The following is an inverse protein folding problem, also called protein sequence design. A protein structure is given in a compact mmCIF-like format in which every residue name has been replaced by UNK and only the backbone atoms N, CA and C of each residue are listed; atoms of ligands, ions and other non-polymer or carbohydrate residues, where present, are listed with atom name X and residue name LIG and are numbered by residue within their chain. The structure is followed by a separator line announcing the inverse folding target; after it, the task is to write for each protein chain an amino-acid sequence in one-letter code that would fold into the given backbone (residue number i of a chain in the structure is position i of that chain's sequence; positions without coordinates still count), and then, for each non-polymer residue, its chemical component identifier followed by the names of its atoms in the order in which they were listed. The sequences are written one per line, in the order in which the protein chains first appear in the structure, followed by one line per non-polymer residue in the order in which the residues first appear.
data_IF_718690744151
#
_entry.id   IF_718690744151
#
_cell.length_a   1.000
_cell.length_b   1.000
_cell.length_c   1.000
_cell.angle_alpha   90.00
_cell.angle_beta   90.00
_cell.angle_gamma   90.00
#
_symmetry.space_group_name_H-M   'P 1'
#
loop_
_entity.id
_entity.type
_entity.pdbx_description
1 polymer ?
#
# COMPACT_ATOMS: atom_id res chain seq x y z
N UNK A 1 -49.81 4.02 9.96
CA UNK A 1 -48.70 3.56 10.73
C UNK A 1 -47.58 3.34 9.65
N UNK A 2 -47.10 4.48 9.82
CA UNK A 2 -45.73 4.49 8.54
C UNK A 2 -44.46 3.61 8.78
N UNK A 3 -44.00 2.71 8.30
CA UNK A 3 -42.92 2.05 8.73
C UNK A 3 -41.58 2.54 8.36
N UNK A 4 -40.90 2.92 9.24
CA UNK A 4 -40.00 3.44 8.44
C UNK A 4 -38.85 2.10 7.61
N UNK A 5 -38.85 2.61 6.15
CA UNK A 5 -37.96 2.32 5.24
C UNK A 5 -36.43 1.95 6.03
N UNK A 6 -36.09 0.83 6.14
CA UNK A 6 -34.79 0.68 6.85
C UNK A 6 -33.51 0.82 5.24
N UNK A 7 -33.39 2.21 5.05
CA UNK A 7 -31.87 2.27 4.45
C UNK A 7 -30.97 1.82 4.69
N UNK A 8 -30.76 1.07 3.64
CA UNK A 8 -29.28 0.14 3.51
C UNK A 8 -28.63 1.27 3.75
N UNK A 9 -27.76 0.99 4.83
CA UNK A 9 -26.66 1.75 4.91
C UNK A 9 -25.23 1.36 3.77
N UNK A 10 -25.20 1.97 2.91
CA UNK A 10 -24.24 1.60 1.79
C UNK A 10 -22.89 1.52 2.61
N UNK A 11 -22.35 0.32 2.50
CA UNK A 11 -21.03 0.06 3.09
C UNK A 11 -20.50 0.89 2.28
N UNK A 12 -19.30 1.92 2.56
CA UNK A 12 -17.90 2.38 1.46
C UNK A 12 -17.61 1.66 1.00
N UNK A 13 -16.95 1.36 -0.30
CA UNK A 13 -16.30 0.55 -1.13
C UNK A 13 -15.06 0.96 -1.20
N UNK A 14 -13.88 0.40 -1.18
CA UNK A 14 -12.54 0.56 -1.72
C UNK A 14 -11.87 0.12 -2.54
N UNK A 15 -11.73 0.69 -4.17
CA UNK A 15 -11.29 0.01 -5.36
C UNK A 15 -9.88 0.19 -5.03
N UNK A 16 -9.31 -0.39 -5.34
CA UNK A 16 -7.45 -1.32 -5.26
C UNK A 16 -6.95 -2.16 -5.86
N UNK A 17 -5.82 -2.41 -6.11
CA UNK A 17 -4.82 -3.51 -6.79
C UNK A 17 -4.01 -3.77 -5.17
N UNK A 18 -3.98 -5.30 -4.67
CA UNK A 18 -3.16 -5.72 -4.06
C UNK A 18 -1.62 -5.10 -3.88
N UNK A 19 -1.05 -4.98 -4.46
CA UNK A 19 0.43 -4.46 -4.59
C UNK A 19 0.44 -3.31 -4.84
N UNK A 20 -0.52 -2.11 -5.04
CA UNK A 20 -0.66 -0.64 -5.13
C UNK A 20 0.15 -0.17 -3.86
N UNK A 21 1.33 0.23 -3.49
CA UNK A 21 1.52 0.89 -2.06
C UNK A 21 0.65 2.24 -1.72
N UNK A 22 0.39 2.98 -2.29
CA UNK A 22 -0.87 3.74 -2.32
C UNK A 22 -2.27 3.36 -1.84
N UNK A 23 -2.55 1.91 -2.82
CA UNK A 23 -3.81 1.55 -1.68
C UNK A 23 -3.74 0.76 -0.65
N UNK A 24 -2.45 0.28 -0.18
CA UNK A 24 -2.21 0.27 1.39
C UNK A 24 -2.17 1.69 1.95
N UNK A 25 -1.91 2.71 1.53
CA UNK A 25 -2.12 3.63 2.28
C UNK A 25 -3.45 4.28 2.96
N UNK A 26 -4.63 3.70 1.78
CA UNK A 26 -5.75 3.95 2.07
C UNK A 26 -6.20 2.75 3.09
N UNK A 27 -6.00 1.34 2.10
CA UNK A 27 -6.44 0.39 3.13
C UNK A 27 -6.14 0.60 5.36
N UNK A 28 -4.94 1.24 5.45
CA UNK A 28 -4.77 1.30 6.54
C UNK A 28 -5.21 1.87 7.76
N UNK A 29 -5.71 3.56 6.93
CA UNK A 29 -6.55 3.96 7.83
C UNK A 29 -8.04 3.43 8.05
N UNK A 30 -8.72 2.71 7.77
CA UNK A 30 -9.76 2.12 8.10
C UNK A 30 -9.53 1.26 8.81
N UNK A 31 -8.45 0.60 9.09
CA UNK A 31 -8.27 -0.75 9.73
C UNK A 31 -7.61 -0.01 10.73
N UNK A 32 -6.51 0.97 11.40
CA UNK A 32 -6.21 1.56 12.09
C UNK A 32 -7.56 2.56 12.69
N UNK A 33 -8.43 3.14 12.32
CA UNK A 33 -9.85 3.88 12.84
C UNK A 33 -10.56 2.89 13.09
N UNK A 34 -10.68 1.81 12.49
CA UNK A 34 -11.95 1.05 12.62
C UNK A 34 -13.30 0.81 12.17
N UNK A 35 -12.99 1.59 10.76
CA UNK A 35 -13.83 2.07 10.26
C UNK A 35 -14.11 0.66 8.85
N UNK A 36 -15.31 0.01 8.91
CA UNK A 36 -15.84 -0.82 8.22
C UNK A 36 -15.58 -0.34 6.57
N UNK A 37 -15.17 -1.20 5.51
CA UNK A 37 -15.23 -0.61 3.90
C UNK A 37 -15.24 -2.14 3.48
N UNK A 38 -15.85 -2.00 2.23
CA UNK A 38 -15.50 -3.19 1.31
C UNK A 38 -14.49 -2.91 0.32
N UNK A 39 -13.32 -4.07 0.45
CA UNK A 39 -12.45 -3.71 -0.50
C UNK A 39 -12.69 -4.82 -2.09
N UNK A 40 -12.64 -3.96 -3.07
CA UNK A 40 -12.91 -4.17 -4.06
C UNK A 40 -11.81 -4.40 -5.30
N UNK A 41 -11.26 -5.41 -5.27
CA UNK A 41 -9.87 -5.71 -6.44
C UNK A 41 -10.60 -5.68 -7.38
N UNK A 42 -9.66 -4.56 -8.85
CA UNK A 42 -9.22 -4.34 -10.07
C UNK A 42 -8.98 -5.50 -10.44
N UNK A 43 -9.14 -5.95 -12.09
CA UNK A 43 -8.00 -6.14 -13.03
C UNK A 43 -7.00 -4.87 -13.52
N UNK A 44 -5.29 -5.04 -13.30
CA UNK A 44 -5.07 -4.23 -13.82
C UNK A 44 -4.70 -3.58 -14.72
N UNK A 45 -5.30 -4.11 -15.95
CA UNK A 45 -5.68 -3.54 -17.39
C UNK A 45 -7.27 -3.22 -17.30
N UNK A 46 -8.05 -3.21 -16.10
CA UNK A 46 -9.16 -2.73 -16.39
C UNK A 46 -9.21 -0.80 -16.22
N UNK A 47 -9.09 -0.54 -17.25
CA UNK A 47 -9.35 1.38 -17.61
C UNK A 47 -10.21 1.69 -17.57
N UNK A 48 -11.84 1.39 -17.85
CA UNK A 48 -12.69 1.70 -17.84
C UNK A 48 -13.48 2.22 -16.49
N UNK A 49 -13.32 0.86 -15.84
CA UNK A 49 -13.23 1.10 -14.25
C UNK A 49 -13.51 2.27 -13.74
N UNK A 50 -11.62 2.62 -13.66
CA UNK A 50 -11.25 4.10 -12.45
C UNK A 50 -11.62 5.01 -13.36
N UNK A 51 -11.42 4.82 -15.01
CA UNK A 51 -12.47 6.51 -15.78
C UNK A 51 -13.47 6.96 -15.83
N UNK A 52 -14.22 5.48 -15.32
CA UNK A 52 -15.73 6.35 -15.26
C UNK A 52 -15.88 6.84 -14.11
N UNK A 53 -15.59 6.36 -12.64
CA UNK A 53 -15.52 6.69 -11.38
C UNK A 53 -15.11 8.16 -11.29
N UNK A 54 -13.48 8.23 -11.44
CA UNK A 54 -12.89 9.77 -11.20
C UNK A 54 -12.04 10.06 -12.59
N UNK A 55 -12.32 9.93 -13.38
CA UNK A 55 -12.02 10.47 -14.87
C UNK A 55 -10.46 10.13 -15.20
N UNK A 56 -9.75 9.31 -14.22
CA UNK A 56 -8.65 8.69 -14.51
C UNK A 56 -8.30 6.88 -14.21
N UNK A 57 -7.24 6.80 -15.23
CA UNK A 57 -6.69 5.26 -14.64
C UNK A 57 -5.97 5.02 -13.35
N UNK A 58 -6.48 5.57 -12.11
CA UNK A 58 -5.72 5.35 -11.03
C UNK A 58 -6.48 4.34 -9.92
N UNK A 59 -5.41 3.93 -9.06
CA UNK A 59 -5.86 3.65 -7.79
C UNK A 59 -5.23 3.90 -6.68
N UNK A 60 -5.60 4.19 -5.09
CA UNK A 60 -7.10 3.56 -4.67
C UNK A 60 -8.48 4.73 -5.39
N UNK A 61 -9.19 3.88 -4.87
CA UNK A 61 -10.93 5.09 -5.20
C UNK A 61 -11.76 4.89 -3.99
N UNK A 62 -12.44 5.45 -3.56
CA UNK A 62 -13.37 5.50 -2.14
C UNK A 62 -14.61 6.12 -2.95
N UNK A 63 -15.59 4.98 -3.14
CA UNK A 63 -16.88 5.35 -2.88
C UNK A 63 -17.60 5.28 -1.59
N UNK A 64 -18.01 6.83 -1.11
CA UNK A 64 -18.06 7.23 -0.08
C UNK A 64 -20.03 6.40 0.13
N UNK A 65 -20.53 6.64 1.32
CA UNK A 65 -21.43 6.09 1.18
C UNK A 65 -23.28 7.15 0.80
N UNK A 66 -22.90 7.91 0.33
CA UNK A 66 -23.18 9.42 -0.87
C UNK A 66 -23.77 8.63 -1.76
N UNK A 67 -22.52 7.80 -2.48
CA UNK A 67 -22.26 7.52 -3.85
C UNK A 67 -21.38 7.97 -4.47
N UNK A 68 -20.83 9.21 -3.82
CA UNK A 68 -19.76 9.69 -4.49
C UNK A 68 -18.33 8.93 -4.56
N UNK A 69 -17.85 9.68 -5.68
CA UNK A 69 -16.08 8.37 -5.74
C UNK A 69 -15.21 9.95 -5.49
N UNK A 70 -13.79 9.47 -4.52
CA UNK A 70 -12.71 10.11 -4.33
C UNK A 70 -11.75 9.51 -4.98
N UNK A 71 -10.72 9.98 -5.43
CA UNK A 71 -9.46 9.70 -5.56
C UNK A 71 -8.22 9.90 -4.66
N UNK A 72 -7.09 9.98 -4.61
CA UNK A 72 -5.82 10.56 -4.18
C UNK A 72 -5.57 9.64 -2.49
N UNK A 73 -5.07 8.80 -2.72
CA UNK A 73 -3.96 7.86 -1.38
C UNK A 73 -4.38 9.10 -0.49
N UNK A 74 -3.95 9.84 -0.39
CA UNK A 74 -3.61 10.90 1.32
C UNK A 74 -4.58 11.75 1.44
N UNK A 75 -5.83 12.03 0.34
CA UNK A 75 -7.05 12.29 0.49
C UNK A 75 -8.05 11.23 0.73
N UNK A 76 -8.22 10.20 0.96
CA UNK A 76 -8.71 9.00 1.30
C UNK A 76 -8.41 9.08 2.71
N UNK A 77 -6.89 9.01 3.05
CA UNK A 77 -6.59 8.72 4.57
C UNK A 77 -7.04 9.98 5.26
N UNK A 78 -7.06 11.04 4.94
CA UNK A 78 -7.40 12.56 5.69
C UNK A 78 -8.65 12.48 5.93
N UNK A 79 -9.49 11.64 4.79
CA UNK A 79 -11.03 11.76 5.05
C UNK A 79 -11.60 11.02 5.78
N UNK A 80 -10.96 9.86 5.78
CA UNK A 80 -11.48 8.54 7.02
C UNK A 80 -10.75 9.15 8.65
N UNK A 81 -9.87 9.27 8.41
CA UNK A 81 -8.93 10.13 10.02
C UNK A 81 -9.72 11.00 10.89
N UNK A 82 -10.45 11.67 9.68
CA UNK A 82 -11.18 12.92 10.26
C UNK A 82 -12.82 12.34 10.76
N UNK A 83 -13.24 11.46 9.41
CA UNK A 83 -14.71 11.07 10.13
C UNK A 83 -14.32 9.84 11.33
N UNK A 84 -13.39 9.55 11.26
CA UNK A 84 -13.36 8.60 12.54
C UNK A 84 -13.49 9.25 14.11
N UNK A 85 -12.73 10.50 14.26
CA UNK A 85 -12.97 11.29 15.34
C UNK A 85 -12.22 10.78 16.51
N UNK A 86 -11.44 9.72 16.36
CA UNK A 86 -10.11 9.37 17.23
C UNK A 86 -8.91 10.08 17.63
N UNK A 87 -8.97 11.72 16.93
CA UNK A 87 -8.07 12.49 17.37
C UNK A 87 -7.16 12.50 15.90
N UNK A 88 -6.11 13.13 15.39
CA UNK A 88 -5.72 13.01 14.20
C UNK A 88 -4.09 12.53 13.94
N UNK A 89 -4.10 11.24 13.08
CA UNK A 89 -2.76 11.44 12.41
C UNK A 89 -1.54 12.29 12.29
N UNK A 90 -0.89 12.46 13.24
CA UNK A 90 0.39 12.93 13.10
C UNK A 90 0.83 13.37 11.69
N UNK A 91 0.65 14.75 11.41
CA UNK A 91 1.17 15.03 9.41
C UNK A 91 2.71 15.44 9.37
N UNK A 92 3.18 15.82 10.43
CA UNK A 92 4.53 15.42 10.45
C UNK A 92 5.27 14.40 10.09
N UNK A 93 6.44 14.66 9.01
CA UNK A 93 7.04 13.91 8.65
C UNK A 93 8.32 14.21 8.96
N UNK A 94 9.69 13.55 9.61
CA UNK A 94 10.99 13.82 9.75
C UNK A 94 11.42 13.76 8.67
N UNK A 95 12.57 14.66 8.63
CA UNK A 95 13.61 15.00 6.96
C UNK A 95 14.34 13.54 7.13
N UNK A 96 14.59 12.94 8.04
CA UNK A 96 15.34 11.77 7.91
C UNK A 96 14.33 10.31 7.47
N UNK A 97 13.26 10.40 7.87
CA UNK A 97 12.31 9.57 6.95
C UNK A 97 11.61 9.94 5.94
N UNK A 98 11.88 11.56 5.53
CA UNK A 98 11.53 11.78 3.32
C UNK A 98 12.95 11.23 2.84
N UNK A 99 13.72 11.21 3.74
CA UNK A 99 15.12 11.19 2.80
C UNK A 99 15.05 9.88 3.06
N UNK A 100 14.93 8.80 3.45
CA UNK A 100 14.74 7.19 3.33
C UNK A 100 13.93 7.20 2.39
N UNK A 101 12.48 7.54 2.05
CA UNK A 101 11.65 7.12 1.20
C UNK A 101 12.12 7.81 0.00
N UNK A 102 12.84 8.91 -0.23
CA UNK A 102 13.33 8.87 -1.63
C UNK A 102 14.51 8.86 -2.37
N UNK A 103 15.63 7.97 -1.48
CA UNK A 103 16.65 6.75 -1.32
C UNK A 103 15.62 5.51 -1.94
N UNK A 104 15.70 4.87 -1.00
CA UNK A 104 14.54 3.65 -1.46
C UNK A 104 13.84 3.65 -2.60
N UNK A 105 12.81 4.63 -3.18
CA UNK A 105 11.90 4.86 -3.79
C UNK A 105 12.74 4.96 -5.40
N UNK A 106 13.65 5.41 -5.55
CA UNK A 106 14.96 5.32 -6.59
C UNK A 106 15.04 3.58 -7.30
N UNK A 107 14.70 2.40 -6.40
CA UNK A 107 15.36 1.04 -6.18
C UNK A 107 14.62 0.16 -6.16
N UNK A 108 13.62 0.17 -5.26
CA UNK A 108 12.61 -0.92 -4.57
C UNK A 108 11.52 -1.23 -5.58
N UNK A 109 10.97 -0.16 -6.38
CA UNK A 109 9.66 -1.28 -7.88
C UNK A 109 10.84 -2.25 -8.39
N UNK A 110 12.42 -2.07 -8.92
CA UNK A 110 12.87 -2.99 -9.32
C UNK A 110 12.79 -4.06 -8.51
N UNK A 111 12.91 -4.32 -7.41
CA UNK A 111 13.35 -5.54 -6.73
C UNK A 111 11.34 -5.96 -6.59
N UNK A 112 10.51 -5.22 -6.09
CA UNK A 112 8.64 -5.58 -5.79
C UNK A 112 8.20 -5.62 -7.47
N UNK A 113 8.17 -4.84 -8.41
CA UNK A 113 7.11 -5.06 -9.57
C UNK A 113 7.46 -6.29 -10.51
N UNK A 114 8.82 -6.90 -10.89
CA UNK A 114 8.87 -8.04 -10.96
C UNK A 114 8.35 -9.14 -10.65
N UNK A 115 8.10 -8.99 -9.39
CA UNK A 115 7.59 -10.00 -8.29
C UNK A 115 5.94 -10.15 -8.19
N UNK A 116 5.26 -8.98 -8.49
CA UNK A 116 4.30 -8.96 -8.74
C UNK A 116 3.04 -9.81 -9.43
N UNK A 117 4.06 -9.97 -10.75
CA UNK A 117 3.17 -10.46 -11.77
C UNK A 117 3.38 -11.54 -11.66
N UNK A 118 4.08 -12.84 -10.96
CA UNK A 118 4.11 -14.12 -9.98
C UNK A 118 4.35 -14.17 -8.72
N UNK A 119 3.43 -13.80 -8.15
CA UNK A 119 2.84 -13.64 -6.58
C UNK A 119 1.60 -14.09 -6.47
N UNK A 120 0.73 -14.79 -7.91
CA UNK A 120 -0.82 -14.79 -7.71
C UNK A 120 -1.67 -14.06 -7.04
N UNK A 121 -1.31 -12.61 -7.69
CA UNK A 121 -1.83 -11.22 -7.29
C UNK A 121 -3.75 -11.60 -7.79
N UNK A 122 -4.80 -11.26 -7.56
CA UNK A 122 -6.12 -11.22 -7.56
C UNK A 122 -5.84 -10.29 -8.89
N UNK A 123 -5.33 -9.20 -8.99
CA UNK A 123 -5.62 -7.62 -10.19
C UNK A 123 -4.61 -8.54 -10.92
N UNK A 124 -3.80 -9.33 -11.41
CA UNK A 124 -3.06 -10.25 -12.09
C UNK A 124 -3.77 -11.80 -12.65
N UNK A 125 -5.22 -11.87 -12.07
CA UNK A 125 -5.71 -13.33 -12.53
C UNK A 125 -5.99 -13.83 -14.01
N UNK A 126 -5.84 -12.87 -15.05
CA UNK A 126 -5.85 -12.80 -16.17
C UNK A 126 -4.51 -12.47 -16.79
N UNK A 127 -4.15 -13.38 -18.27
CA UNK A 127 -2.51 -12.73 -18.50
C UNK A 127 -2.63 -11.78 -19.16
N UNK A 128 -3.80 -11.06 -19.55
CA UNK A 128 -3.56 -9.34 -20.29
C UNK A 128 -3.42 -8.36 -19.21
N UNK A 129 -3.87 -8.69 -17.64
CA UNK A 129 -3.45 -8.39 -16.48
C UNK A 129 -2.04 -8.01 -16.32
N UNK A 130 -1.03 -9.15 -16.41
CA UNK A 130 0.36 -9.42 -16.54
C UNK A 130 0.79 -8.70 -17.57
N UNK A 131 0.40 -8.86 -18.98
CA UNK A 131 0.78 -8.32 -20.33
C UNK A 131 0.97 -6.69 -20.16
N UNK A 132 -0.17 -6.20 -19.93
CA UNK A 132 -0.93 -4.79 -19.50
C UNK A 132 0.71 -3.71 -18.35
N UNK A 133 0.38 -4.57 -17.22
CA UNK A 133 1.38 -4.05 -16.12
C UNK A 133 2.96 -4.58 -16.70
N UNK A 134 3.34 -5.45 -17.06
CA UNK A 134 4.66 -5.20 -17.50
C UNK A 134 5.16 -4.68 -18.45
N UNK A 135 4.31 -4.37 -19.80
CA UNK A 135 4.60 -3.49 -20.88
C UNK A 135 4.62 -1.91 -20.19
N UNK A 136 4.11 -1.28 -19.01
CA UNK A 136 3.78 -0.17 -19.18
C UNK A 136 5.84 0.14 -17.79
N UNK A 137 5.28 -1.00 -17.31
CA UNK A 137 6.27 -0.63 -16.25
C UNK A 137 7.58 -1.19 -16.56
N UNK A 138 7.92 -2.13 -17.39
CA UNK A 138 9.29 -2.12 -18.03
C UNK A 138 9.94 -1.16 -18.91
N UNK A 139 9.04 0.27 -19.18
CA UNK A 139 9.47 1.25 -20.12
C UNK A 139 10.02 2.13 -18.42
N UNK A 140 9.50 2.19 -17.48
CA UNK A 140 9.87 2.93 -15.88
C UNK A 140 11.30 2.52 -15.54
N UNK A 141 11.04 1.19 -15.32
CA UNK A 141 12.15 0.27 -14.50
C UNK A 141 13.02 -0.33 -15.12
N UNK A 142 12.76 -0.82 -16.60
CA UNK A 142 13.86 -1.30 -17.28
C UNK A 142 13.04 -3.06 -16.92
N UNK A 143 13.99 -3.71 -18.10
CA UNK A 143 13.01 -5.12 -18.37
C UNK A 143 12.94 -6.35 -16.99
N UNK A 144 11.94 -6.65 -16.57
CA UNK A 144 11.92 -7.39 -15.20
C UNK A 144 12.61 -8.59 -15.30
N UNK A 145 13.08 -9.24 -15.85
CA UNK A 145 14.18 -10.44 -16.25
C UNK A 145 15.32 -10.14 -15.71
N UNK A 146 15.89 -8.89 -16.23
CA UNK A 146 16.95 -7.99 -15.92
C UNK A 146 17.28 -7.35 -14.30
N UNK A 147 15.98 -7.26 -14.22
CA UNK A 147 15.80 -6.91 -12.30
C UNK A 147 15.88 -7.66 -11.36
N UNK A 148 15.65 -9.15 -11.99
CA UNK A 148 14.94 -10.54 -11.19
C UNK A 148 16.60 -10.74 -11.21
N UNK A 149 17.79 -10.58 -11.94
CA UNK A 149 19.09 -11.28 -12.10
C UNK A 149 19.43 -10.47 -11.12
N UNK A 150 19.33 -9.12 -10.99
CA UNK A 150 20.06 -7.54 -9.85
C UNK A 150 19.25 -8.18 -8.93
N UNK A 151 19.02 -8.73 -8.02
CA UNK A 151 18.13 -9.09 -6.63
C UNK A 151 19.37 -8.80 -5.72
N UNK A 152 20.37 -9.75 -5.57
CA UNK A 152 21.42 -9.79 -4.89
C UNK A 152 22.07 -8.49 -4.16
N UNK A 153 22.26 -7.33 -5.75
CA UNK A 153 22.81 -6.23 -5.54
C UNK A 153 21.29 -5.53 -4.37
N UNK A 154 20.14 -5.61 -5.60
CA UNK A 154 19.25 -5.28 -4.76
C UNK A 154 19.34 -4.79 -2.87
N UNK A 155 19.45 -6.29 -2.75
CA UNK A 155 19.31 -6.59 -1.27
C UNK A 155 20.17 -6.31 -0.32
N UNK A 156 21.41 -6.64 -1.11
CA UNK A 156 22.85 -5.51 -0.34
C UNK A 156 22.61 -4.45 0.03
N UNK A 157 22.05 -3.27 -1.18
CA UNK A 157 21.83 -2.09 -1.21
C UNK A 157 20.74 -2.02 0.32
N UNK A 158 19.65 -2.60 0.31
CA UNK A 158 18.60 -2.21 1.28
C UNK A 158 19.40 -2.86 2.89
N UNK A 159 20.26 -3.87 3.14
CA UNK A 159 21.06 -4.00 4.43
C UNK A 159 21.44 -2.59 4.56
N UNK A 160 21.61 -2.21 4.24
CA UNK A 160 22.72 -0.58 4.75
C UNK A 160 21.04 0.92 4.55
N UNK A 161 20.24 0.37 3.94
CA UNK A 161 18.55 1.18 3.98
C UNK A 161 18.31 0.89 5.33
N UNK A 162 18.32 -0.34 5.71
CA UNK A 162 17.28 -0.97 7.06
C UNK A 162 18.19 -0.72 7.76
N UNK A 163 19.28 -0.57 8.13
CA UNK A 163 19.97 0.08 8.69
C UNK A 163 19.60 0.98 9.80
N UNK A 164 19.78 2.21 8.45
CA UNK A 164 19.30 3.70 9.05
C UNK A 164 18.15 4.11 9.17
N UNK A 165 16.71 2.69 8.51
CA UNK A 165 15.77 2.94 8.76
C UNK A 165 15.55 2.39 10.33
N UNK A 166 15.98 1.22 10.63
CA UNK A 166 16.17 0.90 12.22
C UNK A 166 16.60 1.70 13.10
N UNK A 167 16.91 2.63 12.69
CA UNK A 167 17.82 3.89 14.09
C UNK A 167 16.76 5.12 13.59
N UNK A 168 15.36 5.15 12.87
CA UNK A 168 14.55 5.86 13.05
C UNK A 168 13.07 5.20 13.46
N UNK A 169 13.23 4.02 13.51
CA UNK A 169 12.50 3.45 14.46
C UNK A 169 12.24 3.58 16.15
N UNK A 170 11.09 4.34 16.48
CA UNK A 170 10.69 5.09 17.37
C UNK A 170 10.32 3.14 18.45
N UNK A 171 9.21 2.89 18.33
CA UNK A 171 8.18 1.51 18.86
C UNK A 171 7.84 0.92 17.86
N UNK A 172 7.11 -0.52 18.02
CA UNK A 172 6.52 -0.77 16.87
C UNK A 172 5.23 -0.26 16.21
N UNK A 173 4.80 0.21 16.78
CA UNK A 173 3.51 0.66 16.97
C UNK A 173 3.01 2.17 15.84
N UNK A 174 4.40 2.48 16.20
CA UNK A 174 4.69 4.00 15.18
C UNK A 174 5.79 4.13 15.56
N UNK A 175 6.29 4.09 14.09
CA UNK A 175 7.80 4.55 13.44
C UNK A 175 8.15 6.00 14.21
N UNK A 176 7.21 6.97 14.17
CA UNK A 176 8.10 8.02 15.37
C UNK A 176 7.77 8.10 16.58
N UNK A 177 6.94 6.73 17.23
CA UNK A 177 6.32 6.73 19.07
C UNK A 177 5.45 7.31 18.79
N UNK A 178 4.22 8.08 17.33
CA UNK A 178 3.07 7.95 17.87
C UNK A 178 2.92 7.92 16.13
N UNK A 179 1.37 7.51 16.03
CA UNK A 179 0.33 6.94 15.08
C UNK A 179 0.79 8.11 13.97
N UNK A 180 0.93 8.10 12.67
CA UNK A 180 0.80 9.35 11.82
C UNK A 180 1.24 9.28 10.37
N UNK A 181 1.57 9.87 9.58
CA UNK A 181 1.80 9.95 8.05
C UNK A 181 3.60 9.10 7.89
N UNK A 182 4.06 9.37 8.73
CA UNK A 182 5.36 8.30 8.88
C UNK A 182 5.16 6.75 8.65
N UNK A 183 3.81 6.38 9.22
CA UNK A 183 3.21 5.48 8.97
C UNK A 183 2.78 5.26 8.01
N UNK A 184 1.93 5.55 7.43
CA UNK A 184 1.44 5.71 5.83
C UNK A 184 1.76 5.67 5.37
N UNK A 185 3.07 6.45 4.69
CA UNK A 185 4.09 6.62 4.11
C UNK A 185 5.04 5.08 4.08
N UNK A 186 5.74 4.56 5.15
CA UNK A 186 6.57 4.14 5.05
C UNK A 186 6.10 2.73 5.35
N UNK A 187 5.34 1.75 6.10
CA UNK A 187 4.68 0.57 6.32
C UNK A 187 4.23 -0.10 4.74
N UNK A 188 3.24 0.69 3.81
CA UNK A 188 3.36 0.35 2.37
C UNK A 188 4.44 -0.42 2.03
N UNK A 189 5.70 0.27 1.89
CA UNK A 189 6.76 -0.18 1.18
C UNK A 189 7.33 -1.15 1.91
N UNK A 190 7.68 -1.08 2.94
CA UNK A 190 8.05 -2.31 3.45
C UNK A 190 6.80 -3.74 3.63
N UNK A 191 5.75 -3.49 3.69
CA UNK A 191 4.79 -4.45 3.05
C UNK A 191 5.08 -5.31 2.37
N UNK A 192 5.08 -4.30 0.78
CA UNK A 192 5.13 -4.95 -0.41
C UNK A 192 6.78 -5.22 -0.71
N UNK A 193 7.86 -4.91 0.32
CA UNK A 193 9.21 -5.79 0.29
C UNK A 193 8.63 -7.03 0.45
N UNK A 194 8.35 -7.41 1.58
CA UNK A 194 7.83 -9.33 1.83
C UNK A 194 7.36 -10.13 0.95
N UNK A 195 7.02 -9.36 -0.27
CA UNK A 195 7.01 -10.53 -1.42
C UNK A 195 8.47 -10.82 -1.65
N UNK A 196 9.39 -10.25 -1.26
CA UNK A 196 10.78 -11.16 -2.07
C UNK A 196 11.24 -11.80 -0.66
N UNK A 197 11.37 -13.15 -1.63
CA UNK A 197 11.84 -14.60 -0.72
C UNK A 197 13.23 -13.97 -0.21
N UNK A 198 13.09 -14.24 1.02
CA UNK A 198 14.76 -14.40 1.65
C UNK A 198 14.67 -12.60 1.62
N UNK A 199 13.86 -12.07 1.87
CA UNK A 199 14.57 -10.68 2.83
C UNK A 199 14.52 -11.03 4.04
N UNK A 200 15.18 -10.22 4.64
CA UNK A 200 16.17 -10.58 5.88
C UNK A 200 15.79 -8.74 6.42
N UNK A 201 14.87 -8.54 7.56
CA UNK A 201 14.75 -7.18 8.09
C UNK A 201 15.70 -7.61 9.46
N UNK A 202 15.77 -6.05 9.83
CA UNK A 202 16.47 -6.20 11.13
C UNK A 202 15.37 -5.79 12.23
N UNK A 203 15.62 -6.48 13.26
CA UNK A 203 14.73 -6.71 14.82
C UNK A 203 14.03 -5.59 14.62
N UNK A 204 13.89 -4.46 14.77
CA UNK A 204 13.12 -3.19 15.38
C UNK A 204 12.53 -3.14 14.13
N UNK A 205 12.52 -2.92 12.97
CA UNK A 205 12.25 -2.49 11.42
C UNK A 205 10.94 -3.98 11.30
N UNK A 206 11.06 -5.60 11.31
CA UNK A 206 10.78 -6.26 12.03
C UNK A 206 9.30 -6.24 12.61
N UNK A 207 9.63 -5.99 13.68
CA UNK A 207 8.43 -6.21 14.83
C UNK A 207 7.76 -4.59 13.99
N UNK A 208 7.76 -3.65 13.38
CA UNK A 208 7.25 -2.47 12.91
C UNK A 208 6.40 -3.35 12.01
N UNK A 209 6.57 -3.49 11.25
CA UNK A 209 6.14 -3.78 10.06
C UNK A 209 5.13 -5.25 10.75
N UNK A 210 5.54 -6.64 11.37
CA UNK A 210 4.38 -6.87 12.11
C UNK A 210 3.81 -6.19 12.64
N UNK A 211 3.97 -5.87 13.91
CA UNK A 211 2.65 -5.07 14.17
C UNK A 211 1.57 -3.73 13.98
N UNK A 212 2.44 -3.12 12.67
CA UNK A 212 1.56 -2.65 11.86
C UNK A 212 0.66 -2.97 10.91
N UNK A 213 1.13 -3.68 10.41
CA UNK A 213 0.05 -5.22 9.75
C UNK A 213 -0.82 -5.37 10.46
N UNK A 214 -0.52 -5.78 12.00
CA UNK A 214 -1.65 -6.65 12.53
C UNK A 214 -2.87 -5.40 12.73
N UNK A 215 -2.47 -3.49 13.53
CA UNK A 215 -3.09 -2.87 13.67
C UNK A 215 -3.78 -2.20 12.82
N UNK A 216 -3.29 -2.48 11.18
CA UNK A 216 -3.81 -1.75 10.15
C UNK A 216 -4.73 -2.99 9.17
N UNK A 217 -4.65 -4.30 9.56
CA UNK A 217 -5.32 -5.64 9.33
C UNK A 217 -4.76 -5.94 7.87
N UNK A 218 -3.89 -5.03 7.62
CA UNK A 218 -3.47 -5.16 6.03
C UNK A 218 -2.39 -6.84 5.82
N UNK A 219 -2.76 -7.50 5.46
CA UNK A 219 -1.86 -8.82 5.32
C UNK A 219 0.05 -8.47 4.72
N UNK A 220 0.71 -9.19 5.12
CA UNK A 220 2.09 -9.04 4.54
C UNK A 220 1.70 -10.00 3.56
N UNK A 221 2.73 -9.72 2.40
CA UNK A 221 2.97 -10.66 0.97
C UNK A 221 3.75 -11.94 1.58
N UNK A 222 4.52 -12.05 2.87
CA UNK A 222 5.29 -13.04 2.80
C UNK A 222 5.13 -14.55 2.53
N UNK A 223 3.45 -15.27 2.68
CA UNK A 223 2.98 -16.09 2.12
C UNK A 223 2.68 -16.63 0.46
N UNK A 224 3.55 -15.13 -0.40
CA UNK A 224 3.11 -15.23 -1.77
C UNK A 224 4.84 -14.77 -1.85
N UNK A 225 5.55 -14.65 -1.13
CA UNK A 225 6.99 -14.27 -1.63
C UNK A 225 7.72 -15.18 -2.67
N UNK A 226 8.27 -14.72 -3.75
CA UNK A 226 9.23 -15.44 -4.69
C UNK A 226 10.33 -14.91 -5.38
#
# INVERSE_FOLDING_TARGET
MMFPVQGKEETMKLYIYDHCPFCVRARMVFGLRGVAVEEVILQNDDEETPIKMIGAKQVPILQKDDGSFMGESLDIVRYIDEMAGKGRLKEEVRPQVQVWLDKVGTYINKLVQPRDVLADLPEFAEQSAVDYFTAKKEQIIGNFAENMAKTPEYLARLVDDFAELEGLVVSADALGGELGMEDILVFPILRNLTIVRGLEMPPKVAAYVAEMSRLSGVPLQTGRAV
#
